data_IF_043216302111
#
_entry.id   IF_043216302111
#
_cell.length_a   1.000
_cell.length_b   1.000
_cell.length_c   1.000
_cell.angle_alpha   90.00
_cell.angle_beta   90.00
_cell.angle_gamma   90.00
#
_symmetry.space_group_name_H-M   'P 1'
#
loop_
_entity.id
_entity.type
_entity.pdbx_description
1 polymer ?
#
# COMPACT_ATOMS: atom_id res chain seq x y z
N UNK A 1 16.06 -6.77 2.89
CA UNK A 1 14.95 -6.23 3.88
C UNK A 1 14.08 -7.79 3.85
N UNK A 2 14.33 -8.44 5.16
CA UNK A 2 13.71 -9.24 5.86
C UNK A 2 11.75 -9.29 5.62
N UNK A 3 11.10 -10.03 4.70
CA UNK A 3 9.19 -10.05 4.85
C UNK A 3 9.30 -10.36 5.85
N UNK A 4 8.52 -9.37 7.04
CA UNK A 4 7.88 -9.98 7.88
C UNK A 4 6.40 -9.94 8.30
N UNK A 5 5.63 -10.35 8.74
CA UNK A 5 4.09 -10.35 9.29
C UNK A 5 4.30 -8.36 9.98
N UNK A 6 3.05 -8.42 9.39
CA UNK A 6 3.44 -7.08 9.52
C UNK A 6 2.21 -6.38 10.64
N UNK A 7 1.58 -7.01 11.45
CA UNK A 7 0.30 -7.09 11.93
C UNK A 7 0.83 -5.61 13.30
N UNK A 8 2.12 -5.61 13.80
CA UNK A 8 2.28 -4.61 14.79
C UNK A 8 2.33 -3.15 13.89
N UNK A 9 1.92 -2.66 12.65
CA UNK A 9 2.02 -1.81 12.12
C UNK A 9 0.37 -1.76 11.92
N UNK A 10 -0.85 -2.32 11.81
CA UNK A 10 -1.79 -2.00 11.48
C UNK A 10 -2.80 -1.00 12.81
N UNK A 11 -3.29 0.20 12.38
CA UNK A 11 -4.28 0.96 13.42
C UNK A 11 -5.31 0.29 13.53
N UNK A 12 -5.34 -0.17 14.57
CA UNK A 12 -6.69 -1.42 14.81
C UNK A 12 -7.49 -0.46 15.47
N UNK A 13 -7.55 0.54 15.71
CA UNK A 13 -8.85 1.59 16.71
C UNK A 13 -9.46 1.98 15.03
N UNK A 14 -8.78 1.93 13.61
CA UNK A 14 -9.82 2.50 12.56
C UNK A 14 -9.91 1.62 11.38
N UNK A 15 -9.92 0.11 12.22
CA UNK A 15 -10.24 -0.81 11.37
C UNK A 15 -11.97 -1.40 11.43
N UNK A 16 -12.70 -1.24 10.50
CA UNK A 16 -14.16 -1.42 10.24
C UNK A 16 -14.22 -2.46 9.20
N UNK A 17 -15.11 -3.53 9.75
CA UNK A 17 -15.88 -4.36 9.01
C UNK A 17 -16.78 -4.18 8.72
N UNK A 18 -17.82 -4.36 7.45
CA UNK A 18 -19.26 -3.93 6.94
C UNK A 18 -19.80 -5.57 6.85
N UNK A 19 -21.15 -5.11 7.28
CA UNK A 19 -21.81 -6.42 7.10
C UNK A 19 -21.28 -7.68 8.47
N UNK A 20 -20.68 -7.55 9.56
CA UNK A 20 -20.38 -8.47 10.29
C UNK A 20 -21.32 -8.31 11.51
N UNK A 21 -22.07 -9.76 11.84
CA UNK A 21 -22.73 -10.03 12.81
C UNK A 21 -22.51 -9.74 14.04
N UNK A 22 -21.44 -10.27 14.61
CA UNK A 22 -20.90 -9.19 15.76
C UNK A 22 -19.86 -8.36 15.84
N UNK A 23 -20.07 -6.86 15.85
CA UNK A 23 -19.54 -6.20 16.03
C UNK A 23 -18.01 -6.03 16.56
N UNK A 24 -17.31 -5.70 15.65
CA UNK A 24 -16.13 -6.08 15.85
C UNK A 24 -14.94 -7.14 15.71
N UNK A 25 -15.68 -7.96 14.70
CA UNK A 25 -14.93 -9.31 15.15
C UNK A 25 -14.75 -9.55 13.74
N UNK A 26 -14.68 -8.73 12.89
CA UNK A 26 -13.85 -8.67 11.50
C UNK A 26 -12.60 -8.02 12.07
N UNK A 27 -12.28 -7.20 12.50
CA UNK A 27 -10.84 -6.31 13.93
C UNK A 27 -10.69 -7.47 14.96
N UNK A 28 -11.16 -8.44 15.49
CA UNK A 28 -10.90 -9.55 15.65
C UNK A 28 -9.92 -10.49 15.49
N UNK A 29 -10.60 -10.70 13.73
CA UNK A 29 -9.86 -11.22 13.21
C UNK A 29 -8.50 -11.02 12.71
N UNK A 30 -8.71 -9.93 12.80
CA UNK A 30 -6.85 -8.90 11.78
C UNK A 30 -5.86 -8.91 13.33
N UNK A 31 -6.51 -8.84 14.41
CA UNK A 31 -5.57 -9.10 15.27
C UNK A 31 -4.61 -10.19 15.85
N UNK A 32 -5.17 -11.32 15.20
CA UNK A 32 -4.89 -12.38 15.57
C UNK A 32 -3.30 -12.44 15.36
N UNK A 33 -2.09 -13.03 16.16
CA UNK A 33 -0.90 -13.10 15.92
C UNK A 33 -0.59 -14.33 14.69
N UNK A 34 0.31 -14.13 14.58
CA UNK A 34 0.94 -15.51 13.50
C UNK A 34 0.87 -17.00 14.43
N UNK A 35 0.84 -16.68 15.89
CA UNK A 35 0.92 -17.82 16.68
C UNK A 35 -0.61 -18.73 16.58
N UNK A 36 -1.86 -17.42 16.47
CA UNK A 36 -3.28 -17.59 16.80
C UNK A 36 -3.75 -17.89 15.37
N UNK A 37 -3.29 -18.12 14.09
CA UNK A 37 -3.52 -18.09 12.79
C UNK A 37 -4.59 -19.05 12.38
N UNK A 38 -4.24 -20.36 13.84
CA UNK A 38 -4.83 -21.85 13.61
C UNK A 38 -6.00 -22.17 14.45
N UNK A 39 -6.22 -20.51 15.30
CA UNK A 39 -7.69 -21.13 16.24
C UNK A 39 -8.50 -20.67 15.56
N UNK A 40 -9.84 -21.45 15.65
CA UNK A 40 -10.94 -21.10 15.41
C UNK A 40 -11.84 -19.75 15.40
N UNK A 41 -11.61 -19.44 17.06
CA UNK A 41 -12.06 -18.07 17.40
C UNK A 41 -11.40 -17.04 17.50
N UNK A 42 -11.37 -15.94 17.61
CA UNK A 42 -12.83 -15.26 17.40
C UNK A 42 -12.83 -15.59 15.68
N UNK A 43 -13.88 -15.45 14.72
CA UNK A 43 -14.53 -15.44 13.81
C UNK A 43 -14.87 -14.28 13.27
N UNK A 44 -15.55 -14.06 12.49
CA UNK A 44 -16.22 -13.32 11.34
C UNK A 44 -17.02 -13.83 10.78
N UNK A 45 -18.69 -13.69 10.97
CA UNK A 45 -19.37 -14.03 10.57
C UNK A 45 -20.41 -12.71 9.74
N UNK A 46 -20.73 -12.80 8.30
CA UNK A 46 -21.76 -12.16 7.93
C UNK A 46 -23.15 -12.14 8.50
N UNK A 47 -23.61 -11.08 8.49
CA UNK A 47 -24.96 -10.84 8.89
C UNK A 47 -25.91 -11.00 7.97
N UNK A 48 -26.42 -10.23 6.86
CA UNK A 48 -27.76 -9.92 6.18
C UNK A 48 -27.57 -10.62 4.43
N UNK A 49 -26.00 -11.24 4.31
CA UNK A 49 -25.66 -12.07 2.98
C UNK A 49 -24.61 -12.04 2.90
N UNK A 50 -24.06 -13.05 1.79
CA UNK A 50 -22.22 -13.38 1.94
C UNK A 50 -21.40 -12.34 1.79
N UNK A 51 -21.61 -10.78 1.51
CA UNK A 51 -20.54 -10.18 2.00
C UNK A 51 -20.16 -9.08 2.73
N UNK A 52 -18.83 -9.61 2.40
CA UNK A 52 -17.86 -9.20 3.47
C UNK A 52 -17.07 -7.91 2.69
N UNK A 53 -17.03 -6.51 3.97
CA UNK A 53 -16.09 -5.79 3.47
C UNK A 53 -15.13 -5.12 4.61
N UNK A 54 -13.62 -5.25 4.42
CA UNK A 54 -13.14 -4.90 5.63
C UNK A 54 -11.82 -4.04 5.63
N UNK A 55 -11.52 -3.30 6.12
CA UNK A 55 -11.10 -1.88 5.70
C UNK A 55 -9.80 -1.84 7.12
N UNK A 56 -8.26 -2.00 6.31
CA UNK A 56 -7.60 -2.50 7.44
C UNK A 56 -6.40 -1.12 7.57
N UNK A 57 -6.61 -0.15 8.03
CA UNK A 57 -5.33 1.49 8.03
C UNK A 57 -4.22 0.83 8.29
N UNK A 58 -2.84 1.08 7.71
CA UNK A 58 -1.45 1.10 8.12
C UNK A 58 -1.10 2.06 9.37
N UNK A 59 -0.48 2.24 10.17
CA UNK A 59 0.21 3.18 10.66
C UNK A 59 1.36 3.80 10.16
N UNK A 60 1.74 3.48 8.94
CA UNK A 60 2.46 3.90 7.38
C UNK A 60 2.65 3.68 6.47
N UNK A 61 3.53 3.78 5.80
CA UNK A 61 3.53 3.31 4.18
C UNK A 61 4.22 1.69 4.16
N UNK A 62 3.43 0.31 3.69
CA UNK A 62 3.48 -0.17 3.47
C UNK A 62 4.00 -1.13 2.09
N UNK A 63 5.16 -1.90 1.55
CA UNK A 63 5.24 -2.90 0.58
C UNK A 63 5.03 -4.25 0.37
N UNK A 64 3.51 -3.94 0.32
CA UNK A 64 2.69 -5.64 0.70
C UNK A 64 3.30 -6.49 -0.49
N UNK A 65 3.42 -7.55 0.31
CA UNK A 65 4.25 -8.68 -0.59
C UNK A 65 3.28 -9.57 -0.51
N UNK A 66 2.45 -10.12 0.49
CA UNK A 66 1.13 -11.23 0.52
C UNK A 66 -0.14 -11.20 1.56
N UNK A 67 -0.90 -11.39 1.19
CA UNK A 67 -2.28 -11.13 2.25
C UNK A 67 -2.12 -12.81 2.54
N UNK A 68 -2.51 -12.99 4.09
CA UNK A 68 -2.55 -14.20 4.40
C UNK A 68 -4.22 -14.54 5.04
N UNK A 69 -4.73 -15.63 4.42
CA UNK A 69 -6.21 -15.45 4.88
C UNK A 69 -6.48 -17.31 5.22
N UNK A 70 -7.06 -17.29 6.41
CA UNK A 70 -7.30 -18.42 6.91
C UNK A 70 -9.24 -18.73 7.06
N UNK A 71 -9.92 -19.29 6.85
CA UNK A 71 -11.62 -19.22 6.67
C UNK A 71 -11.89 -20.94 7.31
N UNK A 72 -12.49 -21.61 6.11
CA UNK A 72 -13.29 -23.27 6.60
C UNK A 72 -12.84 -24.26 5.51
N UNK A 73 -12.97 -24.73 5.33
CA UNK A 73 -13.57 -25.89 3.96
C UNK A 73 -14.95 -26.44 4.23
N UNK A 74 -16.11 -25.05 4.08
CA UNK A 74 -17.25 -25.08 3.80
C UNK A 74 -17.59 -24.22 3.14
N UNK A 75 -19.05 -24.34 2.74
CA UNK A 75 -19.44 -23.84 1.91
C UNK A 75 -19.64 -22.39 1.84
N UNK A 76 -19.16 -21.86 3.29
CA UNK A 76 -19.67 -20.41 4.10
C UNK A 76 -18.21 -20.04 3.87
N UNK A 77 -16.83 -20.65 3.42
CA UNK A 77 -15.34 -19.96 3.12
C UNK A 77 -15.98 -18.82 1.45
N UNK A 78 -15.13 -18.03 1.48
CA UNK A 78 -15.49 -16.91 0.98
C UNK A 78 -14.58 -17.51 -0.78
N UNK A 79 -14.86 -17.65 -2.09
CA UNK A 79 -14.87 -17.62 -2.70
C UNK A 79 -13.92 -16.58 -3.61
N UNK A 80 -14.34 -15.50 -3.64
CA UNK A 80 -13.84 -14.40 -5.07
C UNK A 80 -13.01 -13.40 -3.22
N UNK A 81 -11.50 -12.44 -3.68
CA UNK A 81 -11.40 -11.33 -2.68
C UNK A 81 -11.07 -10.84 -4.09
N UNK A 82 -11.84 -9.05 -3.69
CA UNK A 82 -11.73 -7.95 -4.34
C UNK A 82 -10.50 -6.96 -3.35
N UNK A 83 -9.47 -6.54 -3.88
CA UNK A 83 -8.32 -5.90 -3.00
C UNK A 83 -8.03 -4.16 -3.93
N UNK A 84 -8.76 -3.26 -2.93
CA UNK A 84 -8.22 -1.62 -3.10
C UNK A 84 -7.13 -1.10 -2.02
N UNK A 85 -6.38 -0.58 -2.51
CA UNK A 85 -5.33 -0.02 -1.90
C UNK A 85 -5.60 2.02 -1.79
N UNK A 86 -5.31 2.60 -0.29
CA UNK A 86 -5.46 3.71 -0.22
C UNK A 86 -7.00 4.58 -1.02
N UNK A 87 -8.06 4.24 -1.02
CA UNK A 87 -9.09 4.89 -0.66
C UNK A 87 -9.92 4.62 0.16
N UNK A 88 -10.56 5.80 0.66
CA UNK A 88 -11.74 5.37 1.74
C UNK A 88 -13.21 5.96 1.27
N UNK A 89 -13.22 5.90 -0.08
CA UNK A 89 -14.34 5.83 -0.51
C UNK A 89 -15.27 4.37 -0.60
N UNK A 90 -14.61 3.35 -0.92
CA UNK A 90 -15.14 1.82 -1.29
C UNK A 90 -15.91 1.42 -0.16
N UNK A 91 -17.26 1.38 -0.31
CA UNK A 91 -18.19 0.52 -0.17
C UNK A 91 -18.80 -0.59 -0.98
N UNK A 92 -19.87 -1.31 -0.67
CA UNK A 92 -20.47 -2.34 -1.34
C UNK A 92 -20.90 -1.95 -2.60
N UNK A 93 -21.33 -0.42 -2.83
CA UNK A 93 -21.49 -0.69 -4.81
C UNK A 93 -20.19 -0.21 -5.21
N UNK A 94 -19.23 0.32 -4.75
CA UNK A 94 -18.25 0.70 -5.60
C UNK A 94 -17.01 -0.35 -5.87
N UNK A 95 -17.16 -1.40 -4.65
CA UNK A 95 -16.80 -2.93 -4.48
C UNK A 95 -16.93 -3.75 -5.77
N UNK A 96 -18.16 -3.41 -6.43
CA UNK A 96 -18.81 -4.60 -7.28
C UNK A 96 -18.65 -3.63 -8.08
N UNK A 97 -18.57 -2.62 -8.33
CA UNK A 97 -18.56 -2.19 -10.06
C UNK A 97 -17.13 -1.67 -10.39
N UNK A 98 -16.48 -1.79 -9.34
CA UNK A 98 -14.99 -0.97 -9.90
C UNK A 98 -13.68 -2.37 -9.90
N UNK A 99 -13.06 -2.06 -11.04
CA UNK A 99 -12.28 -3.40 -10.82
C UNK A 99 -11.37 -2.97 -9.26
N UNK A 100 -10.66 -3.92 -8.79
CA UNK A 100 -9.64 -4.16 -7.32
C UNK A 100 -8.97 -3.90 -8.19
N UNK A 101 -7.81 -2.72 -7.59
CA UNK A 101 -6.40 -2.98 -7.63
C UNK A 101 -5.74 -4.67 -8.03
N UNK A 102 -6.03 -5.64 -7.10
CA UNK A 102 -6.11 -6.72 -7.37
C UNK A 102 -7.36 -7.80 -7.31
N UNK A 103 -7.45 -9.15 -7.86
CA UNK A 103 -8.56 -9.96 -7.26
C UNK A 103 -7.98 -11.47 -7.09
N UNK A 104 -8.78 -12.19 -6.51
CA UNK A 104 -8.12 -13.99 -6.22
C UNK A 104 -8.88 -14.75 -6.47
N UNK A 105 -8.98 -15.62 -7.10
CA UNK A 105 -10.05 -16.58 -6.77
C UNK A 105 -9.47 -17.50 -5.33
N UNK A 106 -10.29 -17.48 -4.89
CA UNK A 106 -9.89 -18.51 -3.54
C UNK A 106 -10.17 -20.36 -3.35
N UNK A 107 -9.36 -20.56 -2.24
CA UNK A 107 -9.78 -22.18 -2.60
C UNK A 107 -10.32 -22.43 -1.55
N UNK A 108 -11.40 -23.23 -1.32
CA UNK A 108 -12.13 -23.55 -0.47
C UNK A 108 -10.98 -24.56 0.34
N UNK A 109 -10.60 -24.44 1.75
CA UNK A 109 -9.67 -24.97 2.41
C UNK A 109 -10.17 -24.51 4.23
N UNK A 110 -9.22 -25.27 4.88
CA UNK A 110 -8.97 -24.76 6.08
C UNK A 110 -7.70 -24.08 6.71
N UNK A 111 -6.98 -24.34 5.26
CA UNK A 111 -5.47 -24.02 5.56
C UNK A 111 -5.46 -22.70 5.76
N UNK A 112 -4.42 -21.95 6.03
CA UNK A 112 -3.54 -20.32 5.82
C UNK A 112 -3.30 -20.40 4.38
N UNK A 113 -4.18 -19.96 3.18
CA UNK A 113 -3.43 -19.39 2.23
C UNK A 113 -2.72 -18.11 2.33
N UNK A 114 -2.02 -18.31 1.54
CA UNK A 114 -0.50 -17.25 1.67
C UNK A 114 -1.25 -16.40 -0.30
N UNK A 115 -2.14 -15.16 -0.08
CA UNK A 115 -2.54 -14.85 -1.34
C UNK A 115 -0.91 -13.40 -2.50
N UNK A 116 -0.37 -13.79 -3.18
CA UNK A 116 1.40 -12.94 -3.29
C UNK A 116 0.46 -12.07 -3.81
N UNK A 117 1.00 -10.29 -3.71
CA UNK A 117 0.03 -9.65 -4.28
C UNK A 117 1.03 -9.25 -5.80
N UNK A 118 0.70 -8.49 -6.65
CA UNK A 118 1.20 -7.44 -7.82
C UNK A 118 2.01 -6.84 -6.92
N UNK A 119 3.44 -7.17 -6.81
CA UNK A 119 4.22 -6.25 -5.46
C UNK A 119 4.45 -4.10 -6.34
N UNK A 120 4.67 -4.30 -7.73
CA UNK A 120 4.48 -3.37 -7.89
C UNK A 120 3.12 -2.04 -8.19
N UNK A 121 2.18 -2.94 -7.86
CA UNK A 121 1.14 -1.94 -7.53
C UNK A 121 0.86 -1.81 -6.00
N UNK A 122 1.16 -2.64 -4.83
CA UNK A 122 0.92 -2.76 -3.44
C UNK A 122 2.39 -1.83 -2.96
N UNK A 123 3.20 -0.96 -3.10
CA UNK A 123 4.70 -0.69 -3.15
C UNK A 123 4.29 0.67 -2.43
N UNK A 124 3.26 1.18 -1.66
CA UNK A 124 2.74 2.52 -1.28
C UNK A 124 1.70 2.37 -0.56
N UNK A 125 1.09 1.21 0.09
CA UNK A 125 0.21 0.69 1.25
C UNK A 125 -0.17 1.20 2.46
N UNK A 126 -0.87 2.18 2.17
CA UNK A 126 -1.51 2.97 3.73
C UNK A 126 -2.59 2.38 4.30
N UNK A 127 -3.47 1.58 3.58
CA UNK A 127 -4.86 1.25 3.75
C UNK A 127 -4.62 0.39 3.14
N UNK A 128 -5.61 -0.95 3.03
CA UNK A 128 -6.19 -2.39 2.47
C UNK A 128 -7.85 -1.89 2.70
N UNK A 129 -8.75 -2.39 1.59
CA UNK A 129 -9.70 -2.83 1.34
C UNK A 129 -10.36 -4.05 1.12
N UNK A 130 -10.60 -5.08 1.64
CA UNK A 130 -10.43 -6.43 1.43
C UNK A 130 -12.38 -6.37 1.05
N UNK A 131 -12.76 -7.19 -0.17
CA UNK A 131 -14.24 -7.08 -0.63
C UNK A 131 -13.94 -8.95 -0.91
N UNK A 132 -14.98 -9.24 -0.22
CA UNK A 132 -15.46 -10.89 -0.26
C UNK A 132 -16.80 -10.89 -0.85
N UNK A 133 -17.22 -10.70 -2.08
CA UNK A 133 -18.59 -10.29 -2.61
C UNK A 133 -19.15 -12.18 -2.37
N UNK A 134 -18.79 -12.96 -2.84
CA UNK A 134 -19.34 -14.15 -2.60
C UNK A 134 -18.65 -15.34 -1.66
N UNK A 135 -19.17 -16.55 -1.52
CA UNK A 135 -18.46 -17.71 -0.91
C UNK A 135 -19.23 -18.94 -1.95
N UNK A 136 -18.35 -20.36 -1.30
CA UNK A 136 -18.70 -21.38 -1.93
C UNK A 136 -19.91 -22.41 -1.77
N UNK A 137 -20.88 -21.59 -1.25
CA UNK A 137 -22.24 -22.04 -1.15
C UNK A 137 -23.09 -22.41 -2.72
N UNK A 138 -22.64 -21.40 -3.54
CA UNK A 138 -23.50 -21.38 -4.92
C UNK A 138 -25.07 -20.65 -4.23
N UNK A 139 -25.08 -20.02 -3.78
CA UNK A 139 -25.99 -19.24 -3.17
C UNK A 139 -27.04 -19.76 -2.16
N UNK A 140 -26.51 -21.29 -1.97
CA UNK A 140 -27.83 -21.69 -0.69
C UNK A 140 -27.29 -21.51 0.78
N UNK A 141 -26.07 -21.11 0.87
CA UNK A 141 -25.70 -20.39 2.33
C UNK A 141 -25.48 -18.68 1.93
N UNK A 142 -26.31 -17.81 2.53
CA UNK A 142 -25.64 -16.62 2.83
C UNK A 142 -24.95 -15.85 3.41
N UNK A 143 -24.06 -16.83 4.38
CA UNK A 143 -23.13 -16.64 5.33
C UNK A 143 -21.65 -16.46 5.16
N UNK A 144 -21.21 -15.72 4.91
CA UNK A 144 -19.43 -15.82 4.98
C UNK A 144 -18.80 -16.04 6.20
N UNK A 145 -18.29 -16.88 6.25
CA UNK A 145 -17.05 -16.98 7.36
C UNK A 145 -15.84 -17.24 7.14
N UNK A 146 -14.93 -16.36 8.35
CA UNK A 146 -12.98 -15.94 8.21
C UNK A 146 -12.68 -15.98 9.38
N UNK A 147 -11.64 -16.47 9.73
CA UNK A 147 -11.05 -16.86 11.02
C UNK A 147 -9.81 -16.33 11.46
N UNK A 148 -9.26 -15.92 10.21
CA UNK A 148 -7.96 -15.25 9.87
C UNK A 148 -7.58 -14.26 8.95
N UNK A 149 -7.07 -12.94 9.23
CA UNK A 149 -6.79 -12.26 8.03
C UNK A 149 -5.21 -11.39 8.34
N UNK A 150 -3.93 -11.66 8.02
CA UNK A 150 -2.93 -11.27 8.28
C UNK A 150 -2.12 -10.56 6.89
N UNK A 151 -1.28 -10.02 6.99
CA UNK A 151 0.34 -9.63 5.87
C UNK A 151 0.97 -9.46 6.19
N UNK A 152 1.96 -9.93 5.18
CA UNK A 152 3.52 -10.06 5.15
C UNK A 152 3.89 -8.63 4.07
N UNK A 153 4.68 -7.82 4.16
CA UNK A 153 5.49 -7.22 3.82
C UNK A 153 6.60 -6.24 4.41
N UNK A 154 6.78 -5.17 4.08
CA UNK A 154 8.05 -3.70 4.75
C UNK A 154 7.42 -3.13 5.11
N UNK A 155 7.23 -2.81 6.59
CA UNK A 155 6.55 -1.57 6.72
C UNK A 155 7.94 -0.35 6.73
N UNK A 156 7.24 0.70 6.38
CA UNK A 156 8.22 1.36 6.25
C UNK A 156 7.89 3.40 6.98
N UNK A 157 8.27 3.72 8.01
CA UNK A 157 7.74 4.86 8.18
C UNK A 157 7.57 5.91 7.69
N UNK A 158 6.40 6.59 7.90
CA UNK A 158 6.23 7.90 6.83
C UNK A 158 7.11 9.15 7.42
N UNK A 159 8.28 9.19 6.38
CA UNK A 159 8.82 10.58 7.27
C UNK A 159 7.97 11.89 7.43
N UNK A 160 8.58 12.33 8.10
CA UNK A 160 7.47 13.67 8.28
C UNK A 160 8.62 14.71 7.18
N UNK A 161 8.19 15.48 6.37
CA UNK A 161 8.95 16.81 5.92
C UNK A 161 9.52 17.21 6.43
N UNK A 162 11.03 17.30 6.71
CA UNK A 162 11.66 18.72 7.13
C UNK A 162 11.33 19.87 7.33
N UNK A 163 10.56 20.16 8.31
CA UNK A 163 9.59 21.42 8.72
C UNK A 163 10.96 22.44 8.53
N UNK A 164 12.51 22.21 7.90
CA UNK A 164 13.46 23.52 7.77
C UNK A 164 13.90 22.78 6.23
N UNK A 165 13.20 23.05 5.56
CA UNK A 165 14.66 22.70 4.19
C UNK A 165 14.97 24.75 4.63
N UNK A 166 16.01 24.76 4.90
CA UNK A 166 16.90 25.68 5.30
C UNK A 166 17.79 25.62 3.97
N UNK A 167 16.89 26.76 2.81
CA UNK A 167 17.54 26.75 1.34
C UNK A 167 18.76 28.30 1.92
N UNK A 168 20.02 27.82 2.70
CA UNK A 168 20.97 28.39 2.82
C UNK A 168 22.21 28.33 1.04
N UNK A 169 21.41 29.26 0.77
CA UNK A 169 21.47 29.34 -1.24
C UNK A 169 21.00 31.19 -1.08
N UNK A 170 22.09 31.70 0.05
CA UNK A 170 22.36 32.89 -0.21
C UNK A 170 23.92 32.95 -1.43
N UNK A 171 23.48 33.35 -2.71
CA UNK A 171 24.25 33.52 -3.87
C UNK A 171 24.74 34.69 -2.77
N UNK A 172 26.12 34.93 -2.77
CA UNK A 172 26.93 35.87 -2.05
C UNK A 172 27.46 36.40 -3.47
N UNK A 173 26.92 37.78 -3.73
CA UNK A 173 27.13 38.23 -5.53
C UNK A 173 28.50 38.80 -5.55
N UNK A 174 29.70 38.62 -4.87
CA UNK A 174 30.99 39.07 -4.28
C UNK A 174 31.64 38.64 -4.75
N UNK A 175 32.01 36.88 -5.20
CA UNK A 175 32.51 35.80 -5.74
C UNK A 175 33.02 35.72 -6.79
N UNK A 176 33.02 36.65 -8.16
CA UNK A 176 33.38 36.50 -9.11
C UNK A 176 34.26 37.83 -9.20
N UNK A 177 36.28 38.02 -8.95
CA UNK A 177 36.76 38.79 -9.87
C UNK A 177 36.96 38.11 -11.36
N UNK A 178 36.48 38.39 -12.37
CA UNK A 178 36.66 38.08 -13.69
C UNK A 178 38.00 39.13 -14.10
N UNK A 179 38.98 37.95 -13.96
CA UNK A 179 39.89 37.87 -14.26
C UNK A 179 39.98 38.16 -15.92
N UNK A 180 40.27 39.21 -16.75
CA UNK A 180 40.30 39.48 -18.04
C UNK A 180 41.38 39.04 -18.57
N UNK A 181 41.08 38.32 -19.68
CA UNK A 181 42.01 37.87 -20.48
C UNK A 181 41.31 39.06 -21.86
N UNK A 182 42.44 39.87 -21.71
CA UNK A 182 42.60 41.11 -23.31
C UNK A 182 42.25 39.84 -24.77
N UNK A 183 41.41 39.96 -25.54
CA UNK A 183 41.34 39.53 -26.20
C UNK A 183 42.10 40.56 -27.66
N UNK A 184 42.68 39.79 -28.43
CA UNK A 184 43.60 40.10 -29.50
C UNK A 184 42.95 41.72 -30.22
N UNK A 185 43.67 42.94 -30.36
CA UNK A 185 43.11 43.93 -31.25
C UNK A 185 44.07 43.79 -32.32
N UNK A 186 43.51 43.49 -33.53
CA UNK A 186 43.63 43.50 -34.73
C UNK A 186 44.43 45.26 -34.78
N UNK A 187 45.85 45.70 -35.24
CA UNK A 187 46.43 46.57 -35.54
C UNK A 187 46.60 46.93 -36.96
N UNK A 188 46.28 47.23 -37.95
CA UNK A 188 46.74 47.66 -39.32
C UNK A 188 47.52 48.77 -39.23
N UNK A 189 48.32 48.81 -39.56
CA UNK A 189 49.65 50.54 -39.22
C UNK A 189 50.32 50.34 -40.85
N UNK A 190 49.83 51.03 -41.59
CA UNK A 190 50.53 51.50 -43.03
C UNK A 190 51.67 52.75 -43.00
N UNK A 191 52.70 52.26 -43.50
CA UNK A 191 53.63 53.40 -43.82
C UNK A 191 54.47 53.49 -42.83
N UNK A 192 56.31 53.93 -43.17
CA UNK A 192 56.74 53.70 -44.01
C UNK A 192 58.32 54.71 -44.13
N UNK A 193 59.45 54.38 -44.60
CA UNK A 193 60.22 55.05 -45.09
C UNK A 193 61.82 54.31 -45.33
N UNK A 194 62.68 54.22 -46.63
CA UNK A 194 63.76 54.11 -46.82
C UNK A 194 64.24 55.69 -46.51
N UNK A 195 65.52 56.22 -46.33
CA UNK A 195 66.38 55.95 -47.28
C UNK A 195 67.67 55.31 -46.45
N UNK A 196 69.10 54.22 -47.26
CA UNK A 196 69.67 54.64 -48.67
C UNK A 196 70.88 55.19 -48.32
N UNK A 197 72.04 54.53 -48.95
CA UNK A 197 73.49 54.35 -48.87
C UNK A 197 74.12 53.11 -48.95
#
# INVERSE_FOLDING_TARGET
MTTTIITTHINFDDVTCLNEAEHGSGKAIVKKTWAERLSDQPEVESDADEQLLVNVPFTGQVKLHSILLRTSNSPSAPKTLKVFINRDDVDFSTAEEQEGTQEFELSQTSDVQELPVKRARFGKVQRLTLFFPDNFSDGEEDVTRITYLGFKGEWMQLGRAPANILYEAAANPSDHAVKGTSVNQMGSHIGGRGPGM
#
